data_IF_316426475058
#
_entry.id   IF_316426475058
#
_cell.length_a   1.000
_cell.length_b   1.000
_cell.length_c   1.000
_cell.angle_alpha   90.00
_cell.angle_beta   90.00
_cell.angle_gamma   90.00
#
_symmetry.space_group_name_H-M   'P 1'
#
loop_
_entity.id
_entity.type
_entity.pdbx_description
1 polymer ?
#
# COMPACT_ATOMS: atom_id res chain seq x y z
N UNK A 1 25.23 -15.82 -11.51
CA UNK A 1 26.20 -14.86 -10.93
C UNK A 1 25.32 -14.84 -9.45
N UNK A 2 25.60 -15.31 -8.25
CA UNK A 2 24.33 -14.93 -7.38
C UNK A 2 24.71 -14.19 -6.71
N UNK A 3 24.48 -12.73 -6.50
CA UNK A 3 25.19 -11.71 -5.85
C UNK A 3 24.19 -11.47 -4.26
N UNK A 4 24.80 -11.70 -3.04
CA UNK A 4 24.34 -12.16 -2.05
C UNK A 4 23.94 -10.78 -1.95
N UNK A 5 21.81 -10.87 -1.42
CA UNK A 5 21.09 -9.81 -1.23
C UNK A 5 22.03 -8.86 -0.02
N UNK A 6 22.69 -9.44 1.22
CA UNK A 6 23.40 -8.67 2.06
C UNK A 6 23.92 -7.10 1.60
N UNK A 7 24.96 -8.24 0.38
CA UNK A 7 25.65 -7.11 -0.06
C UNK A 7 25.17 -6.22 -1.17
N UNK A 8 24.19 -6.54 -1.79
CA UNK A 8 23.26 -5.17 -2.10
C UNK A 8 22.65 -4.67 -1.56
N UNK A 9 21.91 -4.84 -0.32
CA UNK A 9 21.46 -4.15 0.38
C UNK A 9 22.11 -3.06 1.08
N UNK A 10 23.50 -3.81 1.82
CA UNK A 10 24.41 -3.10 2.03
C UNK A 10 24.93 -2.04 1.32
N UNK A 11 25.22 -2.34 -0.15
CA UNK A 11 25.30 -1.25 -1.33
C UNK A 11 24.58 0.05 -1.40
N UNK A 12 23.12 -0.46 -1.05
CA UNK A 12 22.14 0.58 -0.80
C UNK A 12 21.89 1.69 -0.13
N UNK A 13 22.09 0.73 1.17
CA UNK A 13 22.19 1.59 2.72
C UNK A 13 23.28 2.84 2.61
N UNK A 14 24.53 2.54 2.22
CA UNK A 14 25.35 3.25 2.37
C UNK A 14 25.09 4.23 0.74
N UNK A 15 24.76 3.95 -0.10
CA UNK A 15 24.45 4.88 -1.17
C UNK A 15 23.55 5.95 -0.55
N UNK A 16 22.31 5.60 -0.21
CA UNK A 16 20.94 6.28 0.13
C UNK A 16 21.08 6.66 1.85
N UNK A 17 22.92 6.31 2.68
CA UNK A 17 22.80 7.60 3.83
C UNK A 17 23.55 8.56 3.20
N UNK A 18 24.38 8.72 1.68
CA UNK A 18 24.52 9.96 1.30
C UNK A 18 23.71 10.38 0.17
N UNK A 19 23.04 9.99 0.00
CA UNK A 19 22.53 10.30 -1.12
C UNK A 19 20.28 9.65 -0.92
N UNK A 20 19.82 10.56 0.29
CA UNK A 20 19.21 10.39 0.53
C UNK A 20 17.44 10.27 -0.29
N UNK A 21 16.83 9.23 -0.63
CA UNK A 21 15.64 8.87 -1.28
C UNK A 21 14.98 10.52 -1.30
N UNK A 22 14.58 11.04 -2.98
CA UNK A 22 13.47 12.25 -2.89
C UNK A 22 11.98 12.29 -2.75
N UNK A 23 12.25 12.48 -1.30
CA UNK A 23 10.79 13.14 -0.62
C UNK A 23 9.90 13.89 -0.45
N UNK A 24 8.61 13.75 -0.70
CA UNK A 24 7.87 15.21 -0.50
C UNK A 24 8.04 15.99 -0.02
N UNK A 25 8.04 17.29 -0.41
CA UNK A 25 8.39 18.38 0.61
C UNK A 25 7.48 19.61 0.57
N UNK A 26 5.91 19.67 0.53
CA UNK A 26 5.35 20.77 0.41
C UNK A 26 4.89 20.67 1.67
N UNK A 27 4.83 19.48 3.05
CA UNK A 27 4.66 19.98 4.49
C UNK A 27 5.80 20.36 4.99
N UNK A 28 7.01 20.77 4.26
CA UNK A 28 8.35 21.42 4.99
C UNK A 28 7.90 22.85 5.36
N UNK A 29 7.52 23.77 3.90
CA UNK A 29 6.98 25.13 4.23
C UNK A 29 6.14 25.32 4.29
N UNK A 30 4.90 24.66 4.89
CA UNK A 30 3.80 25.17 5.77
C UNK A 30 2.48 23.99 5.94
N UNK A 31 1.47 25.09 6.34
CA UNK A 31 0.66 23.84 6.94
C UNK A 31 -0.35 23.67 5.39
N UNK A 32 -0.14 24.30 4.82
CA UNK A 32 -1.03 24.01 3.28
C UNK A 32 -0.12 24.60 1.89
N UNK A 33 -0.15 23.98 1.02
CA UNK A 33 0.82 24.38 -0.23
C UNK A 33 -0.40 24.52 -1.42
N UNK A 34 -0.34 25.34 -2.07
CA UNK A 34 -0.79 25.97 -3.83
C UNK A 34 -1.02 24.52 -4.39
N UNK A 35 -1.91 24.23 -5.15
CA UNK A 35 -1.96 23.36 -5.89
C UNK A 35 -3.01 23.92 -7.30
N UNK A 36 -2.41 23.30 -8.25
CA UNK A 36 -2.96 23.58 -10.06
C UNK A 36 -3.24 22.36 -10.70
N UNK A 37 -4.68 21.93 -10.74
CA UNK A 37 -5.21 21.15 -11.51
C UNK A 37 -5.21 21.14 -13.28
N UNK A 38 -4.81 20.23 -13.66
CA UNK A 38 -4.52 20.19 -15.00
C UNK A 38 -4.95 18.38 -15.76
N UNK A 39 -5.52 18.68 -17.19
CA UNK A 39 -5.74 17.24 -17.83
C UNK A 39 -4.12 17.02 -18.40
N UNK A 40 -4.23 15.51 -18.19
CA UNK A 40 -3.00 15.38 -19.00
C UNK A 40 -3.61 15.17 -20.35
N UNK A 41 -2.19 14.51 -21.20
CA UNK A 41 -2.87 14.29 -22.88
C UNK A 41 -3.83 12.96 -23.10
N UNK A 42 -3.65 11.81 -21.88
CA UNK A 42 -4.06 10.62 -21.79
C UNK A 42 -5.67 11.08 -20.88
N UNK A 43 -6.38 12.01 -20.99
CA UNK A 43 -7.40 12.93 -20.52
C UNK A 43 -7.74 12.98 -18.78
N UNK A 44 -6.50 11.94 -18.41
CA UNK A 44 -6.19 12.01 -16.97
C UNK A 44 -6.49 13.61 -16.16
N UNK A 45 -7.23 13.45 -14.83
CA UNK A 45 -6.72 14.91 -14.15
C UNK A 45 -5.41 14.65 -13.46
N UNK A 46 -4.57 15.21 -13.35
CA UNK A 46 -3.30 15.59 -12.99
C UNK A 46 -3.26 16.81 -11.83
N UNK A 47 -2.44 16.63 -11.01
CA UNK A 47 -2.00 17.81 -9.71
C UNK A 47 -0.73 18.10 -9.67
N UNK A 48 -0.21 19.56 -10.09
CA UNK A 48 0.77 20.03 -9.84
C UNK A 48 0.72 20.88 -8.31
N UNK A 49 1.34 20.01 -7.11
CA UNK A 49 1.63 21.08 -6.36
C UNK A 49 2.62 21.42 -6.51
N UNK A 50 2.31 22.90 -5.69
CA UNK A 50 3.73 24.19 -5.69
C UNK A 50 4.89 23.54 -4.27
N UNK A 51 6.28 23.19 -5.12
CA UNK A 51 7.12 23.14 -4.83
C UNK A 51 7.57 21.68 -4.64
N UNK A 52 6.55 20.46 -5.33
CA UNK A 52 6.71 19.15 -5.77
C UNK A 52 7.34 18.99 -7.24
N UNK A 53 8.31 18.10 -7.32
CA UNK A 53 9.33 17.63 -8.38
C UNK A 53 8.04 16.85 -9.54
N UNK A 54 7.33 15.98 -8.77
CA UNK A 54 6.51 15.44 -9.89
C UNK A 54 4.74 15.72 -9.55
N UNK A 55 3.98 15.48 -10.77
CA UNK A 55 2.77 15.65 -10.88
C UNK A 55 2.05 14.62 -9.76
N UNK A 56 0.72 15.22 -9.63
CA UNK A 56 0.37 14.05 -8.44
C UNK A 56 -1.08 13.17 -8.86
N UNK A 57 -0.82 11.77 -9.55
CA UNK A 57 -1.89 12.16 -10.37
C UNK A 57 -3.34 11.64 -9.74
N UNK A 58 -4.62 12.24 -10.11
CA UNK A 58 -6.14 12.55 -9.34
C UNK A 58 -6.03 13.69 -9.33
N UNK A 59 -7.35 14.05 -8.27
CA UNK A 59 -8.19 15.66 -8.04
C UNK A 59 -7.16 15.77 -6.47
N UNK A 60 -6.76 16.67 -6.24
CA UNK A 60 -6.73 17.32 -4.68
C UNK A 60 -7.68 16.57 -4.33
N UNK A 61 -6.82 16.01 -3.14
CA UNK A 61 -8.58 15.41 -1.58
C UNK A 61 -9.46 16.84 -1.65
N UNK A 62 -9.10 18.02 -1.56
CA UNK A 62 -9.98 19.39 -1.72
C UNK A 62 -11.18 19.28 -1.79
N UNK A 63 -11.70 19.13 -3.06
CA UNK A 63 -13.19 19.67 -3.38
C UNK A 63 -13.92 18.33 -2.87
N UNK A 64 -13.37 17.03 -2.46
CA UNK A 64 -13.96 16.08 -2.15
C UNK A 64 -14.42 15.81 -0.98
N UNK A 65 -13.39 16.70 0.12
CA UNK A 65 -12.63 16.71 1.27
C UNK A 65 -14.03 18.32 2.03
N UNK A 66 -14.61 18.99 1.45
CA UNK A 66 -15.07 19.97 1.67
C UNK A 66 -16.55 20.33 1.50
N UNK A 67 -16.91 19.22 0.75
CA UNK A 67 -18.52 19.51 0.24
C UNK A 67 -19.52 18.53 1.13
N UNK A 68 -20.85 17.94 0.73
CA UNK A 68 -21.37 16.95 1.72
C UNK A 68 -20.98 15.88 1.45
N UNK A 69 -20.26 15.26 0.48
CA UNK A 69 -19.58 14.25 -0.05
C UNK A 69 -18.38 13.91 0.94
N UNK A 70 -17.86 14.80 1.27
CA UNK A 70 -16.87 14.93 2.45
C UNK A 70 -17.45 14.23 4.08
N UNK A 71 -18.33 14.53 4.07
CA UNK A 71 -19.53 13.85 4.98
C UNK A 71 -19.85 12.45 5.26
N UNK A 72 -20.26 12.23 3.90
CA UNK A 72 -20.47 10.40 3.82
C UNK A 72 -19.15 10.11 3.50
N UNK A 73 -18.06 10.42 2.98
CA UNK A 73 -16.69 10.06 3.09
C UNK A 73 -16.17 9.64 4.28
N UNK A 74 -16.55 10.81 4.89
CA UNK A 74 -16.10 10.78 6.58
C UNK A 74 -16.63 9.28 7.21
N UNK A 75 -18.31 9.64 6.66
CA UNK A 75 -18.89 8.00 7.70
C UNK A 75 -18.62 6.94 6.93
N UNK A 76 -18.17 6.75 5.46
CA UNK A 76 -18.33 5.47 5.19
C UNK A 76 -16.90 5.09 5.83
N UNK A 77 -15.85 5.72 6.07
CA UNK A 77 -14.34 5.22 6.56
C UNK A 77 -14.63 5.30 8.13
N UNK A 78 -15.34 5.79 8.72
CA UNK A 78 -15.64 6.00 10.11
C UNK A 78 -15.81 4.52 10.36
N UNK A 79 -17.08 4.03 9.87
CA UNK A 79 -17.62 2.52 9.98
C UNK A 79 -16.89 1.57 9.46
N UNK A 80 -16.57 1.82 7.70
CA UNK A 80 -15.60 0.42 7.84
C UNK A 80 -14.28 0.46 8.67
N UNK A 81 -13.52 1.50 8.58
CA UNK A 81 -12.14 1.49 9.58
C UNK A 81 -12.53 1.27 11.13
N UNK A 82 -13.67 1.71 11.72
CA UNK A 82 -13.85 1.47 12.71
C UNK A 82 -14.52 0.51 13.11
N UNK A 83 -15.95 0.04 12.45
CA UNK A 83 -16.89 -0.59 13.19
C UNK A 83 -16.10 -1.86 12.40
N UNK A 84 -16.41 -2.13 11.21
CA UNK A 84 -16.34 -3.08 10.46
C UNK A 84 -15.03 -4.25 10.86
N UNK A 85 -13.82 -2.92 10.79
CA UNK A 85 -12.75 -3.60 11.17
C UNK A 85 -12.63 -3.90 13.10
N UNK A 86 -12.88 -3.71 14.12
CA UNK A 86 -13.54 -3.87 15.07
C UNK A 86 -14.21 -5.28 15.13
N UNK A 87 -14.95 -5.15 14.33
CA UNK A 87 -16.15 -6.12 14.27
C UNK A 87 -15.35 -7.68 13.66
N UNK A 88 -14.34 -7.41 12.58
CA UNK A 88 -13.69 -8.49 12.29
C UNK A 88 -12.82 -8.84 13.44
N UNK A 89 -11.96 -8.31 13.72
CA UNK A 89 -11.12 -8.25 14.71
C UNK A 89 -11.79 -9.10 15.91
N UNK A 90 -13.25 -8.81 16.48
CA UNK A 90 -13.53 -9.32 17.78
C UNK A 90 -14.14 -10.88 17.03
N UNK A 91 -14.91 -10.66 15.70
CA UNK A 91 -14.53 -12.66 15.65
C UNK A 91 -13.75 -12.95 15.17
N UNK A 92 -12.27 -12.86 14.83
CA UNK A 92 -11.31 -13.31 14.80
C UNK A 92 -10.64 -14.09 16.23
N UNK A 93 -10.66 -13.02 16.96
CA UNK A 93 -10.72 -13.25 18.22
C UNK A 93 -11.36 -14.64 19.21
N UNK A 94 -12.66 -14.18 19.25
CA UNK A 94 -13.59 -15.22 19.43
C UNK A 94 -13.66 -16.29 18.77
N UNK A 95 -13.23 -16.16 17.58
CA UNK A 95 -12.85 -18.16 16.79
C UNK A 95 -11.84 -18.46 17.21
N UNK A 96 -10.86 -17.54 17.06
CA UNK A 96 -9.69 -18.47 18.02
C UNK A 96 -8.97 -19.72 17.02
N UNK A 97 -9.27 -19.13 16.05
CA UNK A 97 -8.57 -20.30 14.59
C UNK A 97 -7.11 -19.79 14.76
N UNK A 98 -6.44 -20.43 14.84
CA UNK A 98 -4.80 -20.59 14.39
C UNK A 98 -5.00 -20.79 13.05
N UNK A 99 -4.32 -20.00 12.11
CA UNK A 99 -3.94 -19.86 10.81
C UNK A 99 -3.06 -21.10 10.49
N UNK A 100 -3.60 -21.99 9.46
CA UNK A 100 -2.60 -23.15 9.10
C UNK A 100 -1.33 -22.05 8.60
N UNK A 101 0.03 -22.69 8.85
CA UNK A 101 1.32 -22.66 9.04
C UNK A 101 1.21 -22.12 7.18
N UNK A 102 2.31 -21.13 7.01
CA UNK A 102 2.56 -20.79 5.68
C UNK A 102 3.10 -21.86 5.04
N UNK A 103 4.21 -22.66 5.46
CA UNK A 103 4.89 -24.16 4.32
C UNK A 103 3.54 -25.05 4.23
N UNK A 104 2.45 -24.92 4.91
CA UNK A 104 1.34 -25.89 5.04
C UNK A 104 0.14 -25.30 4.19
N UNK A 105 0.27 -24.13 4.01
CA UNK A 105 -0.90 -23.33 2.94
C UNK A 105 -0.58 -23.92 1.47
N UNK A 106 -2.09 -23.69 0.35
CA UNK A 106 -1.69 -24.08 -0.87
C UNK A 106 -0.67 -23.14 -1.38
N UNK A 107 -0.07 -23.44 -2.66
CA UNK A 107 0.63 -22.91 -3.08
C UNK A 107 0.60 -21.08 -3.48
N UNK A 108 -0.93 -20.89 -4.30
CA UNK A 108 -1.25 -19.54 -4.30
C UNK A 108 -1.48 -18.71 -3.23
N UNK A 109 -2.32 -19.60 -2.39
CA UNK A 109 -2.09 -19.17 -0.83
C UNK A 109 -1.19 -18.13 -0.24
N UNK A 110 -0.06 -19.33 -0.35
CA UNK A 110 1.31 -18.71 0.11
C UNK A 110 1.73 -17.88 -0.50
N UNK A 111 1.82 -17.60 -1.41
CA UNK A 111 2.53 -16.29 -2.03
C UNK A 111 1.34 -15.26 -1.92
N UNK A 112 0.26 -15.20 -1.51
CA UNK A 112 -0.10 -13.76 -1.34
C UNK A 112 -0.09 -13.92 -0.02
N UNK A 113 -0.18 -14.73 0.86
CA UNK A 113 0.45 -14.52 2.26
C UNK A 113 2.16 -14.06 2.20
N UNK A 114 3.13 -14.02 1.76
CA UNK A 114 4.53 -13.43 1.36
C UNK A 114 4.14 -12.63 0.95
N UNK A 115 3.59 -12.10 -0.01
CA UNK A 115 3.53 -10.71 -0.88
C UNK A 115 2.55 -9.59 0.16
N UNK A 116 1.50 -10.16 1.51
CA UNK A 116 0.83 -9.31 2.08
C UNK A 116 2.08 -9.14 3.06
N UNK A 117 2.86 -9.94 3.69
CA UNK A 117 3.28 -9.75 4.42
C UNK A 117 4.98 -8.81 4.15
N UNK A 118 5.26 -8.79 3.01
CA UNK A 118 6.08 -7.76 2.11
C UNK A 118 5.28 -6.25 2.61
N UNK A 119 4.47 -5.96 1.97
CA UNK A 119 3.21 -5.10 2.56
C UNK A 119 3.41 -4.41 3.69
N UNK A 120 2.83 -5.62 4.72
CA UNK A 120 3.11 -5.07 5.71
C UNK A 120 4.75 -4.50 6.75
N UNK A 121 5.86 -4.99 6.37
CA UNK A 121 7.21 -5.03 6.50
C UNK A 121 7.52 -3.76 5.70
N UNK A 122 6.84 -3.44 4.59
CA UNK A 122 7.49 -2.26 4.04
C UNK A 122 6.23 -0.51 4.52
N UNK A 123 5.14 -1.11 5.48
CA UNK A 123 4.50 -0.07 6.35
C UNK A 123 5.30 0.66 7.29
N UNK A 124 5.24 1.36 7.75
CA UNK A 124 5.95 2.21 8.88
C UNK A 124 4.53 2.65 9.92
N UNK A 125 3.75 3.07 9.59
CA UNK A 125 2.78 3.05 10.44
C UNK A 125 1.72 2.18 11.51
N UNK A 126 1.92 1.80 12.71
CA UNK A 126 1.94 0.69 13.84
C UNK A 126 0.33 0.47 13.30
N UNK A 127 -0.49 1.30 12.89
CA UNK A 127 -2.42 1.12 12.94
C UNK A 127 -2.38 0.57 11.93
N UNK A 128 -1.68 1.01 10.30
CA UNK A 128 -1.72 0.44 8.97
C UNK A 128 -1.58 -1.05 8.89
N UNK A 129 -0.04 -1.50 9.98
CA UNK A 129 0.54 -2.38 9.77
C UNK A 129 -1.00 -3.58 10.22
N UNK A 130 -1.21 -3.14 11.60
CA UNK A 130 -2.28 -3.91 12.57
C UNK A 130 -3.55 -4.36 11.49
N UNK A 131 -3.76 -3.67 10.84
CA UNK A 131 -5.04 -3.78 9.20
C UNK A 131 -4.64 -4.30 8.40
N UNK A 132 -3.08 -4.38 7.89
CA UNK A 132 -2.46 -5.25 6.91
C UNK A 132 -2.60 -6.68 7.40
N UNK A 133 -2.28 -6.93 8.77
CA UNK A 133 -2.05 -8.15 9.37
C UNK A 133 -3.25 -8.95 9.04
N UNK A 134 -4.71 -8.24 10.12
CA UNK A 134 -6.09 -8.49 9.55
C UNK A 134 -6.16 -8.61 8.55
N UNK A 135 -6.40 -7.78 8.05
CA UNK A 135 -6.75 -8.19 6.37
C UNK A 135 -5.94 -9.29 5.61
N UNK A 136 -4.31 -9.57 5.60
CA UNK A 136 -3.72 -11.28 5.73
C UNK A 136 -4.18 -12.41 6.02
N UNK A 137 -4.51 -12.23 7.41
CA UNK A 137 -5.72 -13.70 7.90
C UNK A 137 -6.60 -13.57 7.65
N UNK A 138 -7.34 -12.45 6.94
CA UNK A 138 -8.99 -12.97 6.80
C UNK A 138 -8.96 -13.09 5.34
N UNK A 139 -7.88 -12.60 4.45
CA UNK A 139 -8.05 -13.07 2.82
C UNK A 139 -7.47 -14.26 2.63
N UNK A 140 -6.38 -14.75 3.40
CA UNK A 140 -5.84 -16.42 3.29
C UNK A 140 -6.31 -17.03 4.08
N UNK A 141 -7.39 -17.03 4.97
CA UNK A 141 -8.11 -17.95 5.80
C UNK A 141 -8.98 -18.50 4.79
N UNK A 142 -9.96 -17.36 4.11
CA UNK A 142 -10.69 -17.51 3.02
C UNK A 142 -10.24 -18.38 2.08
N UNK A 143 -9.43 -17.64 1.14
CA UNK A 143 -8.89 -18.38 -0.33
C UNK A 143 -8.00 -19.58 0.91
N UNK A 144 -8.00 -20.33 1.78
CA UNK A 144 -7.45 -21.64 2.24
C UNK A 144 -8.11 -22.24 2.40
N UNK A 145 -9.69 -22.15 2.83
CA UNK A 145 -10.73 -22.76 3.14
C UNK A 145 -11.99 -23.06 2.25
N UNK A 146 -11.87 -22.06 0.95
CA UNK A 146 -13.30 -21.82 -0.12
C UNK A 146 -12.23 -21.71 -1.19
N UNK A 147 -12.69 -23.23 -1.91
CA UNK A 147 -11.53 -23.23 -3.58
C UNK A 147 -12.43 -22.37 -4.86
N UNK A 148 -13.66 -21.89 -4.29
CA UNK A 148 -14.36 -21.23 -5.25
C UNK A 148 -13.49 -19.89 -5.76
N UNK A 149 -13.03 -19.08 -4.30
CA UNK A 149 -12.61 -18.42 -4.49
C UNK A 149 -11.40 -18.22 -4.97
N UNK A 150 -10.77 -19.34 -4.12
CA UNK A 150 -9.41 -19.53 -4.46
C UNK A 150 -9.30 -19.70 -6.02
N UNK A 151 -10.19 -20.75 -6.85
CA UNK A 151 -10.01 -20.55 -8.36
C UNK A 151 -10.15 -19.16 -8.93
N UNK A 152 -11.40 -18.51 -8.46
CA UNK A 152 -11.31 -17.35 -9.10
C UNK A 152 -10.16 -16.15 -8.94
N UNK A 153 -9.22 -16.20 -7.83
CA UNK A 153 -8.40 -15.32 -7.42
C UNK A 153 -7.16 -15.64 -8.38
N UNK A 154 -6.87 -16.91 -8.69
CA UNK A 154 -5.83 -17.58 -9.69
C UNK A 154 -5.86 -17.08 -11.31
N UNK A 155 -7.78 -17.16 -11.26
CA UNK A 155 -7.92 -17.16 -12.85
C UNK A 155 -8.00 -15.24 -13.11
N UNK A 156 -8.32 -14.50 -12.13
CA UNK A 156 -7.64 -13.25 -12.27
C UNK A 156 -6.39 -12.92 -12.39
N UNK A 157 -5.50 -13.46 -11.42
CA UNK A 157 -4.03 -13.26 -11.40
C UNK A 157 -3.25 -13.61 -12.95
N UNK A 158 -3.93 -14.82 -13.17
CA UNK A 158 -3.31 -15.05 -14.82
C UNK A 158 -3.70 -14.18 -15.82
N UNK A 159 -4.38 -13.37 -15.99
CA UNK A 159 -5.32 -12.14 -16.70
C UNK A 159 -4.49 -10.92 -16.47
N UNK A 160 -3.99 -10.71 -15.44
CA UNK A 160 -3.57 -9.32 -14.87
C UNK A 160 -2.16 -9.06 -15.66
N UNK A 161 -1.96 -7.87 -16.32
CA UNK A 161 -0.78 -7.36 -16.98
C UNK A 161 0.05 -6.77 -16.05
N UNK A 162 1.03 -7.70 -15.48
CA UNK A 162 1.74 -7.29 -14.24
C UNK A 162 2.77 -6.02 -15.38
N UNK A 163 2.81 -6.00 -16.43
CA UNK A 163 3.66 -4.83 -16.73
C UNK A 163 3.00 -3.81 -16.98
N UNK A 164 1.73 -3.73 -16.51
CA UNK A 164 1.30 -2.22 -16.33
C UNK A 164 0.65 -2.15 -15.06
N UNK A 165 1.49 -2.82 -14.25
CA UNK A 165 1.11 -2.80 -12.46
C UNK A 165 1.97 -2.59 -12.09
N UNK A 166 2.83 -1.48 -12.34
CA UNK A 166 4.56 -0.62 -11.68
C UNK A 166 4.10 0.56 -11.54
N UNK A 167 4.78 1.02 -10.17
CA UNK A 167 4.93 2.28 -9.54
C UNK A 167 5.83 2.46 -10.29
N UNK A 168 4.79 4.05 -10.83
CA UNK A 168 5.74 5.08 -11.09
C UNK A 168 7.41 5.83 -10.72
N UNK A 169 7.82 6.55 -11.51
CA UNK A 169 8.59 7.33 -9.78
C UNK A 169 8.03 8.40 -9.59
N UNK A 170 6.88 9.11 -9.97
CA UNK A 170 6.35 9.63 -9.40
C UNK A 170 5.10 8.86 -8.20
N UNK A 171 5.19 8.62 -8.10
CA UNK A 171 4.19 7.09 -7.15
C UNK A 171 5.26 6.65 -5.88
N UNK A 172 6.20 6.30 -6.35
CA UNK A 172 7.08 6.13 -5.59
C UNK A 172 7.51 7.23 -4.75
N UNK A 173 8.04 8.51 -5.12
CA UNK A 173 8.17 9.27 -4.32
C UNK A 173 6.74 9.97 -3.45
N UNK A 174 5.21 9.80 -3.74
CA UNK A 174 4.61 10.10 -3.18
C UNK A 174 4.22 9.01 -2.25
N UNK A 175 4.20 8.03 -2.28
CA UNK A 175 4.60 7.13 -1.29
C UNK A 175 5.21 6.74 -0.07
N UNK A 176 6.67 7.31 -0.40
CA UNK A 176 7.25 7.57 0.70
C UNK A 176 7.46 8.40 1.24
N UNK A 177 6.59 9.97 1.18
CA UNK A 177 5.76 11.00 1.77
C UNK A 177 4.44 10.58 2.59
N UNK A 178 4.09 9.16 2.72
CA UNK A 178 2.80 8.39 3.63
C UNK A 178 3.61 7.63 4.54
N UNK A 179 5.33 7.49 4.40
CA UNK A 179 6.12 6.27 5.23
C UNK A 179 6.00 5.36 4.98
N UNK A 180 5.80 4.84 4.05
CA UNK A 180 5.45 3.59 2.86
C UNK A 180 6.99 3.02 2.15
N UNK A 181 7.51 2.01 2.81
CA UNK A 181 9.36 2.04 2.11
C UNK A 181 8.66 1.39 1.21
N UNK A 182 8.57 1.69 -0.48
CA UNK A 182 8.71 1.24 -1.50
C UNK A 182 9.86 0.63 -1.96
N UNK A 183 10.80 0.76 -1.80
CA UNK A 183 12.29 0.42 -1.86
C UNK A 183 12.56 -0.84 -0.87
N UNK A 184 11.76 -1.37 0.07
CA UNK A 184 12.19 -2.07 1.35
C UNK A 184 12.92 -3.43 1.35
N UNK A 185 13.20 -3.70 0.15
CA UNK A 185 13.67 -5.08 -0.39
C UNK A 185 15.08 -4.46 -0.85
N UNK A 186 15.10 -3.55 -1.16
CA UNK A 186 16.72 -2.53 -1.46
C UNK A 186 17.25 -2.02 -0.64
N UNK A 187 16.60 -1.44 0.64
CA UNK A 187 16.97 -0.83 1.62
C UNK A 187 16.44 -0.98 2.87
N UNK A 188 17.16 -0.32 3.89
CA UNK A 188 16.41 -0.41 5.38
C UNK A 188 16.47 1.59 5.44
N UNK A 189 14.87 1.70 5.69
CA UNK A 189 14.94 3.26 6.20
C UNK A 189 14.74 3.17 7.70
#
# INVERSE_FOLDING_TARGET
MFIPKRLVKWFFNIYFKYRPPEMVQYWKKGDSARAKVTKGEDGATRMHIEGEKYEYPGFPRGHILTKSLAKVKKKIKQKFFNTVFDELKSMDDEAGYDMVPPENMVPPVRELYRALDELENAEVIPDMKGRIRLIKKVITFFLQEDDAYRMRWQWIMERINMKKVKLTKADKYYFRGKYFKVDHDKFDY
#
